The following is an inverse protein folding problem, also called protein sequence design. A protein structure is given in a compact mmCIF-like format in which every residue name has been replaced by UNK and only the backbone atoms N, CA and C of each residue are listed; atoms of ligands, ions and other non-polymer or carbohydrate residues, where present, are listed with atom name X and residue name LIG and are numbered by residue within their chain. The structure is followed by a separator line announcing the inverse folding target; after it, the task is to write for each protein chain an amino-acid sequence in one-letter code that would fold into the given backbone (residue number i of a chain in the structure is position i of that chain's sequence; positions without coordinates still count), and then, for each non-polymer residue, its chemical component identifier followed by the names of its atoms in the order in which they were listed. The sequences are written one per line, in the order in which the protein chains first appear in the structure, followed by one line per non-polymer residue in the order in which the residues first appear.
data_IF_360127245771
#
_entry.id   IF_360127245771
#
_cell.length_a   1.000
_cell.length_b   1.000
_cell.length_c   1.000
_cell.angle_alpha   90.00
_cell.angle_beta   90.00
_cell.angle_gamma   90.00
#
_symmetry.space_group_name_H-M   'P 1'
#
loop_
_entity.id
_entity.type
_entity.pdbx_description
1 polymer ?
#
# COMPACT_ATOMS: atom_id res chain seq x y z
N UNK A 1 -21.22 3.31 11.92
CA UNK A 1 -19.46 3.07 12.20
C UNK A 1 -19.17 1.79 11.55
N UNK A 2 -17.54 2.16 10.75
CA UNK A 2 -17.18 1.21 9.80
C UNK A 2 -16.49 -0.01 11.11
N UNK A 3 -16.64 -1.26 10.94
CA UNK A 3 -16.05 -1.76 11.73
C UNK A 3 -14.89 -2.52 10.93
N UNK A 4 -13.69 -2.20 11.66
CA UNK A 4 -12.47 -2.25 11.01
C UNK A 4 -11.51 -3.57 11.70
N UNK A 5 -11.11 -5.01 10.61
CA UNK A 5 -10.17 -5.68 10.77
C UNK A 5 -8.51 -5.12 10.63
N UNK A 6 -7.73 -5.34 11.48
CA UNK A 6 -5.89 -5.12 11.72
C UNK A 6 -5.56 -6.44 11.67
N UNK A 7 -4.97 -6.86 10.62
CA UNK A 7 -4.01 -7.93 10.62
C UNK A 7 -2.66 -7.55 10.98
N UNK A 8 -1.67 -8.72 11.40
CA UNK A 8 -0.34 -7.71 11.77
C UNK A 8 -0.39 -6.82 13.01
N UNK A 9 -1.54 -6.70 14.00
CA UNK A 9 -1.49 -5.85 14.83
C UNK A 9 -0.72 -5.39 15.95
N UNK A 10 0.10 -6.38 16.22
CA UNK A 10 1.18 -6.78 17.42
C UNK A 10 2.31 -5.19 16.58
N UNK A 11 2.27 -5.34 15.23
CA UNK A 11 3.87 -4.53 14.21
C UNK A 11 3.56 -3.27 14.19
N UNK A 12 4.22 -2.22 14.56
CA UNK A 12 4.42 -1.29 14.73
C UNK A 12 3.38 -0.57 13.50
N UNK A 13 2.90 -0.19 12.52
CA UNK A 13 1.82 -0.55 11.41
C UNK A 13 0.68 -0.38 12.06
N UNK A 14 0.16 -1.96 12.68
CA UNK A 14 -0.85 -2.58 13.24
C UNK A 14 -1.22 -1.81 14.55
N UNK A 15 -0.20 -1.48 15.25
CA UNK A 15 -0.71 -0.69 16.48
C UNK A 15 -0.78 1.16 16.31
N UNK A 16 0.18 1.70 14.85
CA UNK A 16 -0.29 2.91 14.69
C UNK A 16 -2.33 3.28 13.93
N UNK A 17 -2.06 1.90 13.46
CA UNK A 17 -3.59 2.04 12.37
C UNK A 17 -4.92 1.85 13.65
N UNK A 18 -4.57 0.93 14.57
CA UNK A 18 -5.55 0.73 15.45
C UNK A 18 -5.62 1.95 16.69
N UNK A 19 -4.66 2.82 17.00
CA UNK A 19 -4.70 4.18 17.67
C UNK A 19 -5.29 4.97 16.46
N UNK A 20 -5.25 5.34 15.34
CA UNK A 20 -5.79 6.10 14.62
C UNK A 20 -7.20 5.62 13.96
N UNK A 21 -7.60 4.22 14.48
CA UNK A 21 -9.10 3.77 14.20
C UNK A 21 -10.03 4.65 15.53
N UNK A 22 -9.63 4.16 16.72
CA UNK A 22 -9.71 5.13 17.87
C UNK A 22 -9.68 6.77 17.56
N UNK A 23 -9.01 7.60 16.91
CA UNK A 23 -9.42 8.85 17.04
C UNK A 23 -10.70 9.06 15.74
N UNK A 24 -10.99 8.39 15.16
CA UNK A 24 -11.89 8.54 13.93
C UNK A 24 -13.15 8.13 14.70
N UNK A 25 -14.23 9.22 14.90
CA UNK A 25 -15.52 8.96 15.22
C UNK A 25 -16.21 8.21 13.69
N UNK A 26 -16.22 8.08 12.98
CA UNK A 26 -16.56 7.38 11.67
C UNK A 26 -15.79 5.70 11.77
N UNK A 27 -14.75 5.50 12.63
CA UNK A 27 -14.70 4.02 12.65
C UNK A 27 -14.50 3.74 14.18
N UNK A 28 -14.42 1.83 13.85
CA UNK A 28 -14.32 1.45 15.48
C UNK A 28 -13.49 0.01 15.21
N UNK A 29 -12.59 -0.18 15.94
CA UNK A 29 -11.92 -1.35 15.80
C UNK A 29 -12.83 -2.86 16.12
N UNK A 30 -13.25 -3.86 15.05
CA UNK A 30 -13.59 -4.63 15.20
C UNK A 30 -13.07 -6.02 15.75
N UNK A 31 -11.93 -5.92 15.06
CA UNK A 31 -10.76 -7.38 15.76
C UNK A 31 -8.90 -6.80 15.47
N UNK A 32 -8.39 -7.02 16.30
CA UNK A 32 -7.07 -6.95 16.26
C UNK A 32 -6.50 -8.48 16.01
N UNK A 33 -5.84 -8.80 14.38
CA UNK A 33 -5.28 -10.22 14.86
C UNK A 33 -3.71 -10.31 14.63
N UNK A 34 -2.58 -11.38 14.67
CA UNK A 34 -1.57 -11.46 14.39
C UNK A 34 -1.63 -13.16 13.81
N UNK A 35 -0.14 -13.20 13.59
CA UNK A 35 0.10 -14.33 13.01
C UNK A 35 -0.21 -15.94 13.69
N UNK A 36 -1.07 -16.32 12.74
CA UNK A 36 -1.90 -17.75 13.79
C UNK A 36 -2.97 -17.70 14.26
N UNK A 37 -3.79 -16.78 14.01
CA UNK A 37 -4.92 -15.92 14.68
C UNK A 37 -5.80 -16.43 12.84
N UNK A 38 -7.16 -17.31 13.29
CA UNK A 38 -7.96 -17.45 12.23
C UNK A 38 -8.54 -16.14 11.71
N UNK A 39 -8.70 -15.60 10.91
CA UNK A 39 -9.65 -14.88 10.14
C UNK A 39 -11.47 -15.10 9.73
N UNK A 40 -11.33 -16.36 9.15
CA UNK A 40 -12.42 -16.99 9.22
C UNK A 40 -13.57 -16.94 10.24
N UNK A 41 -13.25 -17.29 11.58
CA UNK A 41 -13.70 -17.00 13.27
C UNK A 41 -14.24 -15.96 13.15
N UNK A 42 -13.73 -14.62 12.69
CA UNK A 42 -14.00 -13.46 13.29
C UNK A 42 -14.82 -12.45 12.24
N UNK A 43 -15.25 -13.15 10.56
CA UNK A 43 -15.69 -12.35 9.49
C UNK A 43 -17.01 -11.52 9.97
N UNK A 44 -17.51 -11.29 10.89
CA UNK A 44 -18.64 -11.17 11.41
C UNK A 44 -18.72 -9.50 12.40
N UNK A 45 -17.05 -9.65 12.99
CA UNK A 45 -16.79 -8.32 13.76
C UNK A 45 -16.40 -7.27 12.96
N UNK A 46 -16.21 -7.36 11.35
CA UNK A 46 -15.38 -6.34 10.70
C UNK A 46 -16.17 -5.98 9.36
N UNK A 47 -16.13 -5.02 8.67
CA UNK A 47 -16.74 -4.84 7.31
C UNK A 47 -15.79 -4.40 6.28
N UNK A 48 -14.64 -3.80 6.88
CA UNK A 48 -12.90 -3.91 6.13
C UNK A 48 -11.48 -4.35 6.79
N UNK A 49 -11.14 -5.23 6.03
CA UNK A 49 -9.80 -5.42 6.92
C UNK A 49 -9.21 -4.40 6.19
N UNK A 50 -7.64 -4.27 7.11
CA UNK A 50 -6.64 -3.57 6.92
C UNK A 50 -5.10 -4.29 6.78
N UNK A 51 -4.34 -4.48 6.16
CA UNK A 51 -3.12 -5.16 5.77
C UNK A 51 -1.80 -4.59 5.64
N UNK A 52 -0.95 -4.50 5.98
CA UNK A 52 -0.18 -4.05 6.51
C UNK A 52 1.26 -4.89 6.71
N UNK A 53 1.14 -6.30 6.47
CA UNK A 53 1.77 -7.42 6.57
C UNK A 53 3.30 -8.22 5.53
N UNK A 54 2.42 -9.30 4.75
CA UNK A 54 3.40 -9.80 3.88
C UNK A 54 2.88 -9.92 2.90
N UNK A 55 3.51 -10.35 2.02
CA UNK A 55 2.79 -10.87 0.32
C UNK A 55 1.96 -12.14 0.51
N UNK A 56 2.60 -13.33 0.82
CA UNK A 56 2.13 -14.43 1.36
C UNK A 56 0.63 -14.32 2.15
N UNK A 57 0.45 -13.64 3.28
CA UNK A 57 0.08 -13.46 4.09
C UNK A 57 -1.58 -12.56 3.58
N UNK A 58 -0.86 -11.57 2.82
CA UNK A 58 -1.85 -10.97 1.98
C UNK A 58 -2.93 -11.52 1.11
N UNK A 59 -2.33 -12.35 0.34
CA UNK A 59 -3.02 -13.42 -0.51
C UNK A 59 -4.06 -14.40 0.60
N UNK A 60 -3.14 -14.70 1.47
CA UNK A 60 -4.55 -15.80 1.66
C UNK A 60 -5.63 -14.85 2.54
N UNK A 61 -5.36 -13.76 3.24
CA UNK A 61 -6.32 -13.21 3.53
C UNK A 61 -7.78 -12.23 2.56
N UNK A 62 -7.02 -11.69 1.24
CA UNK A 62 -7.38 -11.58 0.37
C UNK A 62 -8.42 -12.31 -0.31
N UNK A 63 -7.86 -13.51 -0.28
CA UNK A 63 -8.86 -14.59 -0.87
C UNK A 63 -10.45 -15.09 0.34
N UNK A 64 -9.87 -14.97 1.82
CA UNK A 64 -11.17 -14.86 2.84
C UNK A 64 -11.72 -14.09 2.69
N UNK A 65 -11.12 -12.88 2.27
CA UNK A 65 -12.01 -11.62 2.05
C UNK A 65 -13.25 -11.26 0.61
N UNK A 66 -11.98 -11.73 -0.46
CA UNK A 66 -13.03 -12.31 -1.14
C UNK A 66 -14.30 -13.05 -1.56
N UNK A 67 -14.01 -14.24 -0.96
CA UNK A 67 -15.37 -15.25 -0.54
C UNK A 67 -15.95 -14.96 0.63
N UNK A 68 -16.00 -13.89 1.83
CA UNK A 68 -16.62 -13.43 2.18
C UNK A 68 -17.51 -12.19 2.43
N UNK A 69 -17.16 -11.50 0.84
CA UNK A 69 -17.44 -10.59 0.49
C UNK A 69 -16.98 -8.73 1.48
N UNK A 70 -15.92 -9.43 1.79
CA UNK A 70 -15.68 -7.68 2.57
C UNK A 70 -14.29 -7.01 1.60
N UNK A 71 -14.51 -5.76 2.28
CA UNK A 71 -13.79 -4.94 1.66
C UNK A 71 -12.18 -5.22 2.06
N UNK A 72 -10.69 -4.96 2.00
CA UNK A 72 -9.63 -4.74 2.16
C UNK A 72 -9.05 -3.38 1.49
N UNK A 73 -8.32 -3.02 2.51
CA UNK A 73 -7.12 -2.16 2.05
C UNK A 73 -5.72 -2.60 2.66
N UNK A 74 -4.74 -3.02 1.13
CA UNK A 74 -3.46 -3.47 0.89
C UNK A 74 -2.53 -2.47 1.16
N UNK A 75 -1.67 -2.32 2.02
CA UNK A 75 -0.40 -1.69 2.05
C UNK A 75 0.70 -2.46 2.21
N UNK A 76 0.56 -3.89 1.98
CA UNK A 76 2.06 -4.59 2.19
C UNK A 76 2.53 -4.18 1.17
N UNK A 77 3.79 -4.86 0.27
CA UNK A 77 4.34 -4.54 -0.91
C UNK A 77 5.64 -5.65 -1.00
N UNK A 78 6.21 -5.87 -2.50
CA UNK A 78 7.19 -6.96 -2.67
C UNK A 78 6.50 -8.19 -3.66
N UNK A 79 4.92 -7.61 -3.80
CA UNK A 79 4.26 -8.78 -5.01
C UNK A 79 4.83 -9.16 -5.63
N UNK A 80 4.93 -10.64 -6.52
CA UNK A 80 5.13 -10.87 -7.61
C UNK A 80 4.09 -10.55 -8.94
N UNK A 81 3.67 -10.96 -10.13
CA UNK A 81 3.31 -10.39 -10.89
C UNK A 81 1.83 -11.83 -10.33
N UNK A 82 2.47 -12.53 -10.12
CA UNK A 82 1.00 -13.40 -9.97
C UNK A 82 0.29 -13.02 -9.13
N UNK A 83 0.95 -12.31 -8.08
CA UNK A 83 0.21 -12.06 -6.66
C UNK A 83 -0.76 -9.91 -7.12
N UNK A 84 0.26 -9.59 -7.87
CA UNK A 84 -0.77 -8.51 -8.67
C UNK A 84 -1.61 -8.75 -8.91
N UNK A 85 -1.82 -9.79 -10.01
CA UNK A 85 -3.18 -10.29 -10.98
C UNK A 85 -4.13 -10.66 -10.08
N UNK A 86 -3.29 -11.51 -8.85
CA UNK A 86 -4.78 -11.90 -7.36
C UNK A 86 -5.50 -10.89 -7.41
N UNK A 87 -5.01 -9.31 -6.84
CA UNK A 87 -5.25 -8.43 -6.45
C UNK A 87 -5.94 -7.86 -7.13
N UNK A 88 -5.67 -7.76 -8.34
CA UNK A 88 -6.49 -6.80 -9.90
C UNK A 88 -7.76 -8.09 -10.00
N UNK A 89 -7.86 -9.07 -9.49
CA UNK A 89 -9.01 -10.36 -9.84
C UNK A 89 -10.13 -9.87 -8.77
N UNK A 90 -9.28 -9.98 -7.35
CA UNK A 90 -10.50 -9.97 -6.71
C UNK A 90 -11.11 -8.55 -6.43
N UNK A 91 -10.14 -7.26 -6.84
CA UNK A 91 -10.96 -6.18 -7.21
C UNK A 91 -12.08 -5.73 -8.21
N UNK A 92 -12.08 -7.08 -8.84
CA UNK A 92 -13.36 -7.04 -10.10
C UNK A 92 -14.88 -7.44 -8.88
N UNK A 93 -14.64 -7.93 -7.56
CA UNK A 93 -15.36 -8.70 -7.05
C UNK A 93 -15.79 -8.22 -5.66
N UNK A 94 -14.50 -7.66 -4.91
CA UNK A 94 -14.89 -7.13 -3.77
C UNK A 94 -14.26 -5.32 -4.13
N UNK A 95 -14.45 -4.26 -2.81
CA UNK A 95 -13.62 -3.32 -2.89
C UNK A 95 -12.18 -3.32 -2.80
N UNK A 96 -11.31 -3.40 -2.75
CA UNK A 96 -9.97 -3.49 -3.02
C UNK A 96 -9.35 -1.75 -2.48
N UNK A 97 -8.54 -1.32 -2.18
CA UNK A 97 -7.57 -0.51 -1.84
C UNK A 97 -6.15 -0.34 -1.80
N UNK A 98 -5.37 -1.37 -2.81
CA UNK A 98 -4.30 -1.33 -3.21
C UNK A 98 -3.16 0.00 -3.20
N UNK A 99 -2.47 0.28 -2.62
CA UNK A 99 -1.00 1.23 -2.64
C UNK A 99 -0.03 1.04 -1.85
N UNK A 100 1.15 1.27 -2.44
CA UNK A 100 2.78 0.71 -2.39
C UNK A 100 2.81 2.00 -1.42
N UNK A 101 2.64 3.17 -1.41
CA UNK A 101 2.53 4.20 -0.49
C UNK A 101 1.27 5.17 -0.24
N UNK A 102 0.87 4.96 0.77
CA UNK A 102 0.00 5.64 1.37
C UNK A 102 -0.31 7.22 1.99
N UNK A 103 0.79 7.92 1.86
CA UNK A 103 1.24 8.35 2.52
C UNK A 103 1.27 10.03 1.88
N UNK A 104 0.19 10.92 1.66
CA UNK A 104 -0.56 12.47 1.45
C UNK A 104 0.66 13.13 0.75
N UNK A 105 1.54 13.09 1.91
CA UNK A 105 2.92 13.93 1.11
C UNK A 105 3.57 13.43 0.17
N UNK A 106 3.53 12.09 0.35
CA UNK A 106 4.67 11.20 -0.55
C UNK A 106 3.82 11.44 -2.25
N UNK A 107 2.88 11.27 -2.11
CA UNK A 107 1.56 11.38 -3.20
C UNK A 107 1.22 12.70 -3.78
N UNK A 108 1.36 13.54 -3.03
CA UNK A 108 1.06 14.89 -3.56
C UNK A 108 3.14 15.18 -4.04
N UNK A 109 4.27 14.94 -3.35
CA UNK A 109 5.34 15.40 -4.55
C UNK A 109 5.74 14.74 -5.60
N UNK A 110 4.93 13.21 -5.40
CA UNK A 110 5.13 12.30 -7.06
C UNK A 110 3.87 13.40 -7.99
N UNK A 111 3.01 13.99 -7.36
CA UNK A 111 1.92 14.85 -8.58
C UNK A 111 2.88 15.88 -9.00
N UNK A 112 3.44 16.57 -7.78
CA UNK A 112 4.16 18.41 -8.09
C UNK A 112 5.72 17.70 -8.79
N UNK A 113 6.11 16.73 -8.92
CA UNK A 113 7.19 16.30 -10.02
C UNK A 113 6.77 15.93 -11.23
N UNK A 114 5.68 15.23 -11.40
CA UNK A 114 5.08 14.60 -12.95
C UNK A 114 4.52 16.38 -13.55
N UNK A 115 4.08 17.15 -12.57
CA UNK A 115 3.88 18.47 -13.14
C UNK A 115 4.97 19.45 -13.45
N UNK A 116 5.81 19.55 -12.87
CA UNK A 116 7.34 20.16 -12.69
C UNK A 116 8.13 19.05 -13.89
N UNK A 117 8.42 17.86 -14.26
CA UNK A 117 8.74 17.11 -15.64
C UNK A 117 8.18 17.26 -16.59
N UNK A 118 6.98 17.52 -16.92
CA UNK A 118 5.78 17.88 -18.32
C UNK A 118 6.41 19.37 -18.24
N UNK A 119 6.65 20.23 -17.81
CA UNK A 119 6.57 22.05 -17.62
C UNK A 119 8.00 22.05 -17.96
N UNK A 120 9.19 21.77 -17.62
CA UNK A 120 10.35 22.01 -17.59
C UNK A 120 10.51 21.12 -18.73
N UNK A 121 10.43 19.74 -19.23
CA UNK A 121 10.71 18.91 -19.94
C UNK A 121 12.66 18.86 -20.15
N UNK A 122 12.49 19.10 -21.58
CA UNK A 122 13.98 18.35 -21.89
C UNK A 122 15.16 19.90 -21.19
N UNK A 123 14.53 20.69 -21.42
CA UNK A 123 15.25 21.93 -20.48
C UNK A 123 16.09 21.94 -19.61
N UNK A 124 15.66 20.81 -18.34
CA UNK A 124 16.72 20.40 -17.67
C UNK A 124 17.09 18.84 -17.56
N UNK A 125 18.72 18.79 -17.23
CA UNK A 125 18.88 17.41 -16.29
C UNK A 125 18.37 17.24 -15.13
N UNK A 126 17.59 15.96 -14.99
CA UNK A 126 17.05 15.51 -13.83
C UNK A 126 17.80 14.74 -13.18
N UNK A 127 18.02 14.49 -11.85
CA UNK A 127 18.73 13.51 -10.95
C UNK A 127 17.51 13.24 -9.78
N UNK A 128 18.10 12.06 -9.15
CA UNK A 128 17.46 12.01 -8.20
C UNK A 128 18.51 11.47 -7.03
N UNK A 129 18.50 12.05 -6.14
CA UNK A 129 19.53 11.64 -4.66
C UNK A 129 18.80 11.68 -3.41
N UNK A 130 18.95 10.32 -2.87
CA UNK A 130 18.55 9.80 -1.73
C UNK A 130 19.84 9.53 -0.42
N UNK A 131 19.13 9.71 0.73
CA UNK A 131 19.92 9.79 2.12
C UNK A 131 18.95 8.42 2.66
N UNK A 132 19.28 7.62 3.50
CA UNK A 132 18.52 6.85 4.14
C UNK A 132 19.52 6.63 5.16
N UNK A 133 18.59 5.88 6.45
CA UNK A 133 19.92 5.33 7.76
C UNK A 133 20.14 4.05 7.69
N UNK A 134 21.13 3.87 8.01
CA UNK A 134 22.25 2.56 7.76
C UNK A 134 21.35 0.88 8.05
N UNK A 135 20.25 1.01 8.67
CA UNK A 135 19.70 -0.31 8.21
C UNK A 135 18.78 -0.32 6.76
N UNK A 136 18.86 0.15 6.30
CA UNK A 136 17.92 0.17 5.09
C UNK A 136 18.52 -0.78 4.20
N UNK A 137 17.89 -1.42 3.42
CA UNK A 137 18.29 -2.94 2.97
C UNK A 137 18.03 -2.80 1.58
N UNK A 138 17.33 -2.41 1.06
CA UNK A 138 16.92 -1.80 -0.49
C UNK A 138 17.98 -0.41 -0.96
N UNK A 139 17.85 -0.42 -2.26
CA UNK A 139 18.70 0.38 -2.99
C UNK A 139 18.69 0.16 -4.52
N UNK A 140 18.45 0.92 -5.16
CA UNK A 140 17.58 2.69 -4.74
C UNK A 140 16.08 2.30 -3.76
N UNK A 141 15.44 3.02 -2.99
CA UNK A 141 14.50 2.54 -2.47
C UNK A 141 12.97 2.50 -3.03
N UNK A 142 11.89 2.31 -3.21
CA UNK A 142 11.12 1.96 -3.67
C UNK A 142 10.19 3.69 -4.05
N UNK A 143 10.58 4.59 -3.29
CA UNK A 143 10.15 6.22 -3.42
C UNK A 143 11.02 6.69 -4.96
N UNK A 144 12.35 6.54 -4.42
CA UNK A 144 13.21 6.49 -5.13
C UNK A 144 12.60 6.07 -6.87
N UNK A 145 12.91 5.24 -7.32
CA UNK A 145 12.34 4.40 -8.22
C UNK A 145 10.78 4.92 -8.38
N UNK A 146 9.98 4.93 -7.66
CA UNK A 146 8.51 5.83 -8.16
C UNK A 146 8.75 7.22 -8.84
N UNK A 147 9.75 8.11 -7.97
CA UNK A 147 9.96 9.35 -8.09
C UNK A 147 10.93 9.20 -9.95
N UNK A 148 11.42 8.16 -10.08
CA UNK A 148 12.36 7.95 -11.35
C UNK A 148 11.12 7.65 -12.76
N UNK A 149 10.63 6.70 -12.09
CA UNK A 149 9.22 6.19 -13.35
C UNK A 149 8.44 7.56 -13.66
N UNK A 150 7.67 8.41 -12.37
CA UNK A 150 6.97 9.88 -12.59
C UNK A 150 7.77 10.24 -13.48
N UNK A 151 8.64 10.76 -13.85
CA UNK A 151 10.09 11.45 -14.73
C UNK A 151 9.83 10.44 -15.89
N UNK A 152 10.49 9.55 -15.91
CA UNK A 152 10.60 9.23 -17.21
C UNK A 152 9.22 9.15 -18.09
N UNK A 153 8.31 8.71 -17.60
CA UNK A 153 6.78 8.63 -18.15
C UNK A 153 6.43 10.35 -18.07
N UNK A 154 6.55 11.57 -17.45
CA UNK A 154 5.94 12.40 -18.01
C UNK A 154 6.89 13.23 -19.08
N UNK A 155 8.31 12.76 -19.28
CA UNK A 155 8.97 12.64 -20.98
C UNK A 155 8.96 12.12 -21.98
N UNK A 156 7.63 10.42 -21.64
CA UNK A 156 8.02 9.78 -23.08
C UNK A 156 9.12 8.88 -22.97
N UNK A 157 9.76 9.04 -21.77
CA UNK A 157 11.52 7.84 -21.76
C UNK A 157 10.80 6.46 -20.70
N UNK A 158 11.68 5.24 -21.15
CA UNK A 158 11.50 4.08 -20.08
C UNK A 158 12.90 4.48 -19.17
N UNK A 159 12.69 3.84 -17.70
CA UNK A 159 13.57 4.43 -16.83
C UNK A 159 14.32 3.15 -17.02
N UNK A 160 14.22 2.19 -17.47
CA UNK A 160 15.00 0.95 -17.76
C UNK A 160 16.31 1.71 -18.85
N UNK A 161 15.94 2.25 -19.62
CA UNK A 161 17.05 3.18 -20.42
C UNK A 161 17.53 4.66 -20.24
N UNK A 162 17.39 4.90 -19.26
CA UNK A 162 18.19 6.49 -18.69
C UNK A 162 19.07 6.28 -17.53
#
# INVERSE_FOLDING_TARGET
MIRIAVVGASGRMGQTIIESIGQNDKTSLGVSLDKGDDLNAVLDQFDVLIDFTRPEATLEYLAICEQANKSIVIGTTGFDDAGLLAIENAAKNIPVVFAPNMSVGVNLSLKLLDMAARVIGEDADIEIVEAHHRHKVDAPSGTALKMGEVVANALGRDLSTC
#
